data_IF_271255496469
#
_entry.id   IF_271255496469
#
_cell.length_a   1.000
_cell.length_b   1.000
_cell.length_c   1.000
_cell.angle_alpha   90.00
_cell.angle_beta   90.00
_cell.angle_gamma   90.00
#
_symmetry.space_group_name_H-M   'P 1'
#
loop_
_entity.id
_entity.type
_entity.pdbx_description
1 polymer ?
#
# COMPACT_ATOMS: atom_id res chain seq x y z
N UNK A 1 48.02 42.05 68.38
CA UNK A 1 46.81 41.19 68.98
C UNK A 1 46.05 40.84 67.80
N UNK A 2 46.51 39.29 67.32
CA UNK A 2 45.61 38.51 66.55
C UNK A 2 45.54 39.27 65.11
N UNK A 3 45.86 38.57 64.10
CA UNK A 3 45.32 37.09 63.83
C UNK A 3 44.10 36.49 63.84
N UNK A 4 43.88 35.74 62.47
CA UNK A 4 42.66 35.10 62.41
C UNK A 4 41.66 36.43 61.77
N UNK A 5 41.65 36.39 60.11
CA UNK A 5 40.52 35.65 59.47
C UNK A 5 40.55 36.20 58.11
N UNK A 6 41.88 35.55 57.22
CA UNK A 6 41.63 35.45 55.81
C UNK A 6 41.44 34.34 55.67
N UNK A 7 39.97 33.89 56.34
CA UNK A 7 39.82 32.54 55.69
C UNK A 7 37.75 32.97 55.53
N UNK A 8 37.42 34.01 54.52
CA UNK A 8 36.48 34.38 54.20
C UNK A 8 36.33 35.03 52.56
N UNK A 9 37.47 34.36 51.82
CA UNK A 9 38.11 34.65 50.52
C UNK A 9 38.07 33.53 49.95
N UNK A 10 37.76 32.20 50.11
CA UNK A 10 37.73 30.93 49.28
C UNK A 10 36.55 29.82 49.35
N UNK A 11 34.99 30.58 49.06
CA UNK A 11 34.13 29.96 49.19
C UNK A 11 32.93 30.28 48.58
N UNK A 12 32.97 31.58 47.37
CA UNK A 12 32.10 32.12 46.60
C UNK A 12 32.54 32.66 45.48
N UNK A 13 33.36 31.04 44.98
CA UNK A 13 34.31 31.71 43.53
C UNK A 13 34.26 30.50 42.44
N UNK A 14 33.67 29.52 42.75
CA UNK A 14 34.34 28.04 41.92
C UNK A 14 32.44 27.69 42.14
N UNK A 15 31.79 28.49 41.00
CA UNK A 15 30.73 27.48 41.10
C UNK A 15 29.89 27.93 39.44
N UNK A 16 31.15 28.06 38.73
CA UNK A 16 30.90 28.37 37.02
C UNK A 16 32.09 27.62 36.52
N UNK A 17 31.70 26.63 35.69
CA UNK A 17 32.48 26.02 35.06
C UNK A 17 32.63 24.41 35.27
N UNK A 18 31.54 23.76 35.79
CA UNK A 18 31.58 22.90 35.35
C UNK A 18 29.89 22.44 34.63
N UNK A 19 29.37 21.52 34.15
CA UNK A 19 30.10 20.74 32.94
C UNK A 19 29.12 19.72 33.15
N UNK A 20 27.43 20.17 32.42
CA UNK A 20 26.41 19.35 31.94
C UNK A 20 26.19 20.28 30.68
N UNK A 21 27.00 19.60 29.28
CA UNK A 21 27.11 19.75 28.08
C UNK A 21 26.28 18.29 28.24
N UNK A 22 24.64 18.34 27.96
CA UNK A 22 24.19 17.36 27.61
C UNK A 22 24.74 16.94 26.19
N UNK A 23 25.60 16.47 26.17
CA UNK A 23 26.35 15.24 24.92
C UNK A 23 26.29 13.92 25.68
N UNK A 24 24.47 13.63 25.51
CA UNK A 24 24.39 11.93 24.98
C UNK A 24 25.26 11.48 24.34
N UNK A 25 26.23 11.46 25.02
CA UNK A 25 27.28 10.26 24.14
C UNK A 25 26.70 8.83 23.96
N UNK A 26 25.25 8.96 23.46
CA UNK A 26 25.13 7.53 22.69
C UNK A 26 26.30 7.46 21.78
N UNK A 27 26.74 6.65 21.62
CA UNK A 27 27.94 5.76 20.79
C UNK A 27 27.09 6.38 19.27
N UNK A 28 27.88 7.94 18.22
CA UNK A 28 27.10 7.88 17.42
C UNK A 28 26.93 7.44 16.34
N UNK A 29 25.86 6.40 16.31
CA UNK A 29 25.76 5.39 15.25
C UNK A 29 26.74 5.97 14.38
N UNK A 30 26.62 4.23 13.48
CA UNK A 30 27.29 4.53 12.33
C UNK A 30 26.86 4.86 10.59
N UNK A 31 27.09 5.37 9.87
CA UNK A 31 26.08 5.73 9.08
C UNK A 31 25.26 4.46 8.28
N UNK A 32 24.28 4.62 7.90
CA UNK A 32 23.53 3.68 7.67
C UNK A 32 22.44 4.17 6.59
N UNK A 33 21.56 3.08 6.11
CA UNK A 33 20.08 3.90 4.87
C UNK A 33 19.02 2.77 5.30
N UNK A 34 18.00 3.68 5.73
CA UNK A 34 16.37 3.06 5.48
C UNK A 34 15.91 2.71 4.36
N UNK A 35 15.93 1.62 4.19
CA UNK A 35 15.19 0.95 2.59
C UNK A 35 13.79 0.93 2.76
N UNK A 36 12.64 2.00 3.11
CA UNK A 36 11.17 1.97 2.87
C UNK A 36 10.25 1.52 2.07
N UNK A 37 10.04 -0.06 1.93
CA UNK A 37 8.93 -0.72 1.01
C UNK A 37 7.26 -0.18 1.64
N UNK A 38 6.62 0.88 0.59
CA UNK A 38 5.25 0.72 0.93
C UNK A 38 4.41 0.26 -0.03
N UNK A 39 4.11 -1.10 0.72
CA UNK A 39 3.75 -1.89 -0.26
C UNK A 39 4.63 -2.91 -1.45
N UNK A 40 3.74 -3.52 -2.21
CA UNK A 40 4.58 -4.35 -2.96
C UNK A 40 4.98 -4.07 -4.22
N UNK A 41 4.80 -2.19 -4.74
CA UNK A 41 4.89 -1.81 -6.19
C UNK A 41 6.14 -1.02 -6.11
N UNK A 42 7.27 -1.70 -6.94
CA UNK A 42 8.38 -0.50 -7.57
C UNK A 42 8.20 0.44 -8.61
N UNK A 43 7.87 1.35 -8.62
CA UNK A 43 7.38 2.33 -9.65
C UNK A 43 8.88 3.65 -9.51
N UNK A 44 8.86 4.53 -10.67
CA UNK A 44 10.12 5.23 -10.73
C UNK A 44 9.17 6.38 -11.19
N UNK A 45 9.22 7.25 -10.84
CA UNK A 45 9.32 8.82 -10.87
C UNK A 45 7.58 9.21 -11.66
N UNK A 46 6.84 8.32 -11.31
CA UNK A 46 5.21 8.60 -11.27
C UNK A 46 4.43 7.79 -10.09
N UNK A 47 3.11 8.54 -9.80
CA UNK A 47 2.06 8.05 -8.98
C UNK A 47 2.85 6.23 -8.61
N UNK A 48 2.45 6.02 -7.16
CA UNK A 48 2.42 4.93 -6.76
C UNK A 48 1.00 4.54 -6.71
N UNK A 49 0.37 3.18 -7.50
CA UNK A 49 -0.81 2.69 -7.44
C UNK A 49 -1.92 3.82 -8.20
N UNK A 50 -3.15 3.57 -8.01
CA UNK A 50 -4.19 3.88 -9.07
C UNK A 50 -5.51 4.30 -8.11
N UNK A 51 -6.59 5.01 -8.30
CA UNK A 51 -7.89 4.89 -7.27
C UNK A 51 -7.51 5.45 -6.04
N UNK A 52 -8.71 4.47 -5.67
CA UNK A 52 -8.31 4.66 -3.87
C UNK A 52 -7.13 4.42 -2.83
N UNK A 53 -5.67 3.60 -3.63
CA UNK A 53 -4.69 3.56 -3.76
C UNK A 53 -3.72 4.24 -3.77
N UNK A 54 -4.00 5.80 -4.84
CA UNK A 54 -3.05 6.51 -5.40
C UNK A 54 -2.33 6.77 -4.06
N UNK A 55 -0.97 7.05 -4.00
CA UNK A 55 0.62 8.15 -3.80
C UNK A 55 1.05 8.35 -4.33
N UNK A 56 1.19 9.88 -4.21
CA UNK A 56 1.75 10.70 -5.17
C UNK A 56 2.44 11.87 -4.53
N UNK A 57 2.58 11.48 -2.60
CA UNK A 57 3.79 12.43 -2.08
C UNK A 57 3.76 11.61 -0.71
N UNK A 58 4.81 11.37 -0.71
CA UNK A 58 5.37 10.20 0.95
C UNK A 58 6.44 11.32 1.77
N UNK A 59 5.84 11.38 3.25
CA UNK A 59 6.88 12.20 3.77
C UNK A 59 6.99 10.94 4.96
N UNK A 60 8.88 10.58 5.36
CA UNK A 60 9.15 9.57 6.20
C UNK A 60 9.97 10.42 7.00
N UNK A 61 9.47 10.14 8.31
CA UNK A 61 10.29 10.35 9.85
C UNK A 61 11.06 9.03 9.88
N UNK A 62 12.03 9.95 10.81
CA UNK A 62 12.90 8.63 11.42
C UNK A 62 13.55 9.60 12.74
N UNK A 63 13.21 8.75 13.96
CA UNK A 63 13.60 9.37 15.21
C UNK A 63 14.31 8.98 15.87
N UNK A 64 15.25 8.82 16.42
CA UNK A 64 16.31 8.27 17.30
C UNK A 64 16.02 8.84 18.77
N UNK A 65 15.40 7.83 19.61
CA UNK A 65 14.57 7.78 20.62
C UNK A 65 13.90 8.94 20.44
N UNK A 66 13.90 9.99 21.32
CA UNK A 66 12.53 11.33 21.47
C UNK A 66 12.86 12.45 20.30
N UNK A 67 14.06 12.08 19.68
CA UNK A 67 14.14 13.15 18.69
C UNK A 67 14.30 12.99 16.82
N UNK A 68 14.00 13.77 16.49
CA UNK A 68 13.85 13.70 14.94
C UNK A 68 15.66 13.18 14.31
N UNK A 69 15.97 12.55 13.82
CA UNK A 69 17.03 11.84 13.21
C UNK A 69 17.32 12.82 11.70
N UNK A 70 16.20 12.03 10.96
CA UNK A 70 15.98 12.35 9.35
C UNK A 70 14.55 12.63 8.99
N UNK A 71 14.06 13.71 8.11
CA UNK A 71 13.01 13.51 7.95
C UNK A 71 13.20 14.17 6.16
N UNK A 72 12.29 13.01 5.15
CA UNK A 72 12.47 13.58 3.74
C UNK A 72 10.67 13.00 2.80
N UNK A 73 10.51 14.28 2.35
CA UNK A 73 9.63 14.20 1.38
C UNK A 73 9.77 13.70 0.44
N UNK A 74 9.10 12.81 -0.45
CA UNK A 74 9.36 12.51 -1.90
C UNK A 74 8.22 12.83 -2.63
N UNK A 75 8.06 13.65 -3.93
CA UNK A 75 7.22 13.72 -4.61
C UNK A 75 6.82 12.89 -5.88
N UNK A 76 5.76 12.86 -6.05
CA UNK A 76 5.66 12.11 -7.67
C UNK A 76 6.03 13.10 -8.81
N UNK A 77 6.85 12.31 -9.82
CA UNK A 77 7.32 13.31 -10.84
C UNK A 77 9.04 13.53 -10.71
N UNK A 78 9.32 13.65 -9.34
CA UNK A 78 10.72 14.02 -8.92
C UNK A 78 11.42 12.20 -9.09
N UNK A 79 13.00 12.18 -9.56
CA UNK A 79 13.37 11.29 -9.51
C UNK A 79 14.09 10.60 -8.42
N UNK A 80 13.79 11.07 -7.08
CA UNK A 80 13.73 10.65 -5.46
C UNK A 80 12.48 9.71 -5.05
N UNK A 81 11.25 9.90 -5.80
CA UNK A 81 10.27 9.29 -5.85
C UNK A 81 10.34 7.82 -6.35
N UNK A 82 10.87 6.57 -5.28
CA UNK A 82 11.17 5.76 -6.19
C UNK A 82 10.59 4.30 -4.91
N UNK A 83 10.13 3.58 -5.18
CA UNK A 83 10.00 2.83 -4.04
C UNK A 83 10.60 1.50 -4.27
N UNK A 84 11.60 1.16 -3.32
CA UNK A 84 11.62 1.69 -1.86
C UNK A 84 12.73 2.62 -1.83
N UNK A 85 11.81 3.40 -0.68
CA UNK A 85 12.01 5.03 -0.54
C UNK A 85 13.57 5.22 0.78
N UNK A 86 14.27 5.81 0.07
CA UNK A 86 15.77 5.77 1.04
C UNK A 86 15.92 6.72 1.49
N UNK A 87 16.14 6.50 2.73
CA UNK A 87 16.34 7.48 4.19
C UNK A 87 17.38 7.31 4.62
N UNK A 88 18.38 8.51 4.68
CA UNK A 88 19.69 8.25 5.58
C UNK A 88 19.69 8.46 6.65
N UNK A 89 20.25 7.31 7.84
CA UNK A 89 20.34 7.40 9.11
C UNK A 89 21.50 7.16 9.53
N UNK A 90 21.40 6.91 11.00
CA UNK A 90 22.53 6.36 11.65
C UNK A 90 21.74 4.45 12.42
N UNK A 91 22.50 3.70 12.87
CA UNK A 91 22.47 2.57 13.33
C UNK A 91 22.11 2.81 14.70
N UNK A 92 21.68 1.73 15.07
CA UNK A 92 20.37 1.26 16.56
C UNK A 92 18.70 1.41 16.19
N UNK A 93 18.51 1.75 17.27
CA UNK A 93 16.54 1.91 17.43
C UNK A 93 16.50 2.88 16.82
N UNK A 94 15.20 3.02 15.72
CA UNK A 94 14.32 4.11 15.19
C UNK A 94 12.62 3.79 15.50
N UNK A 95 12.68 4.80 15.71
CA UNK A 95 10.85 4.85 15.22
C UNK A 95 10.29 5.84 13.79
N UNK A 96 9.82 5.17 13.35
CA UNK A 96 9.68 5.58 11.78
C UNK A 96 7.79 5.79 11.30
N UNK A 97 7.72 6.61 11.23
CA UNK A 97 6.11 7.23 10.32
C UNK A 97 6.36 7.74 9.34
N UNK A 98 5.70 7.23 8.97
CA UNK A 98 5.48 7.32 7.30
C UNK A 98 3.84 8.33 7.30
N UNK A 99 4.09 9.67 6.04
CA UNK A 99 2.40 10.27 6.06
C UNK A 99 2.39 10.27 4.60
N UNK A 100 1.88 9.47 3.75
CA UNK A 100 1.38 9.63 2.77
C UNK A 100 0.06 10.46 2.05
N UNK A 101 0.49 11.23 1.03
CA UNK A 101 -0.77 12.31 0.41
C UNK A 101 -1.07 13.22 1.41
N UNK A 102 0.09 13.56 2.39
CA UNK A 102 -0.50 14.57 2.96
C UNK A 102 -1.23 15.97 2.86
N UNK A 103 -2.03 16.67 3.00
CA UNK A 103 -2.85 18.03 2.82
C UNK A 103 -1.80 19.06 2.76
N UNK A 104 -1.99 20.19 2.20
CA UNK A 104 -1.56 21.08 1.85
C UNK A 104 -1.78 21.99 2.93
N UNK A 105 -2.60 22.09 3.80
CA UNK A 105 -2.99 22.94 5.07
C UNK A 105 -1.98 22.74 5.92
N UNK A 106 -1.48 21.31 6.05
CA UNK A 106 -0.88 20.56 7.13
C UNK A 106 0.46 20.30 6.87
N UNK A 107 0.74 21.25 5.86
CA UNK A 107 2.65 20.39 5.50
C UNK A 107 3.36 21.43 6.00
N UNK A 108 3.03 22.37 6.86
CA UNK A 108 3.98 23.49 7.63
C UNK A 108 4.04 22.85 8.78
N UNK A 109 2.33 22.65 9.39
CA UNK A 109 3.09 21.56 10.83
C UNK A 109 3.72 20.57 10.73
N UNK A 110 3.69 19.48 9.87
CA UNK A 110 4.44 18.79 9.18
C UNK A 110 6.24 18.58 9.17
N UNK A 111 6.08 19.73 8.67
CA UNK A 111 7.58 20.27 8.50
C UNK A 111 8.13 21.00 9.90
N UNK A 112 7.47 21.70 10.78
CA UNK A 112 8.21 21.73 11.66
C UNK A 112 8.12 20.66 12.88
N UNK A 113 7.67 19.39 12.83
CA UNK A 113 8.12 18.15 13.99
C UNK A 113 9.52 18.04 13.99
N UNK A 114 9.59 18.15 16.00
CA UNK A 114 10.98 17.41 15.66
C UNK A 114 10.90 16.32 17.08
N UNK A 115 10.01 15.86 17.23
CA UNK A 115 9.42 14.85 18.71
C UNK A 115 7.95 13.80 17.85
N UNK A 116 8.59 13.13 18.18
CA UNK A 116 7.39 11.88 18.04
C UNK A 116 5.99 12.41 18.12
N UNK A 117 5.84 12.59 19.52
CA UNK A 117 4.43 12.82 19.86
C UNK A 117 3.98 14.52 19.72
N UNK A 118 4.56 15.09 18.88
CA UNK A 118 4.21 16.76 18.20
C UNK A 118 3.15 15.96 16.95
N UNK A 119 3.59 14.48 16.52
CA UNK A 119 2.18 14.19 15.15
C UNK A 119 1.09 13.96 15.73
N UNK A 120 0.85 13.81 17.23
CA UNK A 120 -0.23 13.31 17.75
C UNK A 120 -1.26 14.70 17.62
N UNK A 121 -0.32 16.02 17.98
CA UNK A 121 -1.21 17.15 17.88
C UNK A 121 -1.45 17.48 16.41
N UNK A 122 -1.14 17.23 15.32
CA UNK A 122 -1.74 17.50 13.94
C UNK A 122 -3.07 16.69 13.54
N UNK A 123 -4.19 18.14 13.04
CA UNK A 123 -5.29 17.39 12.72
C UNK A 123 -5.64 17.74 11.29
N UNK A 124 -6.62 17.12 10.59
CA UNK A 124 -6.73 16.95 9.62
C UNK A 124 -8.37 17.46 9.61
N UNK A 125 -8.84 18.50 8.38
CA UNK A 125 -9.87 19.42 8.63
C UNK A 125 -10.49 19.27 7.56
N UNK A 126 -12.02 19.21 7.26
CA UNK A 126 -12.43 18.94 6.37
C UNK A 126 -14.39 19.36 6.66
N UNK A 127 -15.45 20.21 5.40
CA UNK A 127 -16.44 20.33 5.91
C UNK A 127 -17.20 19.57 4.57
N UNK A 128 -16.65 18.75 4.10
CA UNK A 128 -17.38 17.99 2.78
C UNK A 128 -16.72 16.64 2.69
N UNK A 129 -16.47 16.09 1.56
CA UNK A 129 -16.54 14.60 1.22
C UNK A 129 -14.79 14.86 0.74
N UNK A 130 -13.90 14.05 1.14
CA UNK A 130 -12.12 14.12 0.99
C UNK A 130 -12.33 13.72 -0.36
N UNK A 131 -11.14 14.38 -1.51
CA UNK A 131 -11.02 14.14 -2.81
C UNK A 131 -9.62 13.30 -2.73
N UNK A 132 -9.61 12.46 -3.88
CA UNK A 132 -7.80 11.40 -3.76
C UNK A 132 -7.01 12.56 -4.50
N UNK A 133 -5.62 12.11 -4.38
CA UNK A 133 -5.05 11.12 -3.49
C UNK A 133 -5.48 11.02 -1.79
N UNK A 134 -6.16 10.18 -1.18
CA UNK A 134 -6.44 10.17 0.42
C UNK A 134 -4.86 9.81 1.06
N UNK A 135 -5.06 10.62 2.07
CA UNK A 135 -4.24 10.90 3.52
C UNK A 135 -3.64 9.23 3.71
N UNK A 136 -2.34 8.68 4.17
CA UNK A 136 -2.30 7.34 4.82
C UNK A 136 -1.69 7.58 5.59
N UNK A 137 -1.63 6.89 6.77
CA UNK A 137 -0.57 6.87 8.30
C UNK A 137 0.24 5.31 7.92
N UNK A 138 1.50 5.55 8.39
CA UNK A 138 2.17 4.17 8.87
C UNK A 138 3.19 4.39 9.85
N UNK A 139 3.31 3.89 10.91
CA UNK A 139 4.03 3.46 11.58
C UNK A 139 4.97 2.41 11.94
N UNK A 140 6.21 2.01 12.91
CA UNK A 140 7.00 0.94 12.91
C UNK A 140 8.24 1.32 13.79
N UNK A 141 8.40 0.69 14.59
CA UNK A 141 10.05 0.28 15.36
C UNK A 141 11.07 -0.44 14.60
N UNK A 142 12.25 0.01 13.90
CA UNK A 142 13.44 -0.89 13.39
C UNK A 142 14.91 -0.95 14.45
N UNK A 143 15.53 -1.97 14.50
CA UNK A 143 16.46 -1.82 14.35
C UNK A 143 17.47 -1.93 13.82
N UNK A 144 18.62 -1.11 13.76
CA UNK A 144 19.80 -1.16 12.47
C UNK A 144 21.33 -1.41 13.13
N UNK A 145 21.22 -2.89 12.73
CA UNK A 145 22.13 -3.27 13.31
C UNK A 145 23.61 -3.22 12.44
N UNK A 146 23.81 -2.64 11.20
CA UNK A 146 24.94 -2.47 10.73
C UNK A 146 24.84 -1.59 9.78
N UNK A 147 26.07 -0.73 8.77
CA UNK A 147 26.26 0.42 8.31
C UNK A 147 25.38 0.10 6.55
N UNK A 148 26.10 -1.59 6.36
CA UNK A 148 24.89 -1.46 5.38
C UNK A 148 23.26 -1.04 4.89
N UNK A 149 22.84 -0.87 6.34
CA UNK A 149 21.94 -0.11 6.05
C UNK A 149 20.02 -1.37 6.73
N UNK A 150 19.07 -1.29 6.56
CA UNK A 150 18.00 -2.20 6.43
C UNK A 150 17.30 -1.63 5.21
N UNK A 151 15.86 -2.65 5.13
CA UNK A 151 14.75 -2.49 4.66
C UNK A 151 13.63 -2.72 5.41
N UNK A 152 13.23 -2.30 5.32
CA UNK A 152 11.62 -2.64 6.35
C UNK A 152 10.39 -2.30 5.06
N UNK A 153 9.24 -3.20 5.55
CA UNK A 153 7.66 -2.92 4.57
C UNK A 153 6.82 -2.37 5.67
N UNK A 154 6.63 -1.13 5.20
CA UNK A 154 5.13 -0.30 5.86
C UNK A 154 3.96 -0.22 5.53
N UNK A 155 3.25 -0.83 6.34
CA UNK A 155 1.74 -1.01 6.26
C UNK A 155 1.08 0.62 6.27
N UNK A 156 0.55 1.03 5.33
CA UNK A 156 -0.19 2.19 5.47
C UNK A 156 -1.74 2.17 5.43
N UNK A 157 -2.65 3.02 6.61
CA UNK A 157 -3.75 3.04 6.70
C UNK A 157 -4.14 4.47 6.62
N UNK A 158 -5.51 4.24 5.69
CA UNK A 158 -5.96 5.45 5.42
C UNK A 158 -6.22 6.12 6.90
N UNK A 159 -6.41 7.48 7.03
CA UNK A 159 -7.17 8.18 7.88
C UNK A 159 -8.65 8.45 7.83
N UNK A 160 -9.49 8.04 6.24
CA UNK A 160 -11.02 8.04 6.17
C UNK A 160 -11.79 6.76 6.15
N UNK A 161 -12.94 6.93 6.17
CA UNK A 161 -13.79 5.61 5.81
C UNK A 161 -14.08 5.91 4.34
N UNK A 162 -14.12 4.66 4.33
CA UNK A 162 -15.10 4.22 2.75
C UNK A 162 -16.44 4.12 2.82
N UNK A 163 -17.93 4.91 2.31
CA UNK A 163 -18.81 4.88 2.14
C UNK A 163 -19.68 4.69 0.97
N UNK A 164 -20.24 3.47 0.44
CA UNK A 164 -20.91 3.27 -1.04
C UNK A 164 -22.13 2.70 -0.34
N UNK A 165 -22.87 3.65 -1.45
CA UNK A 165 -24.47 3.62 -1.30
C UNK A 165 -25.21 2.78 -2.12
N UNK A 166 -25.75 1.95 -2.78
CA UNK A 166 -26.83 1.21 -3.41
C UNK A 166 -28.26 1.53 -2.94
N UNK A 167 -29.34 2.39 -3.50
CA UNK A 167 -31.06 2.45 -3.25
C UNK A 167 -31.38 1.54 -3.70
N UNK A 168 -32.71 0.23 -3.50
CA UNK A 168 -33.61 -0.11 -4.11
C UNK A 168 -35.04 -0.18 -3.88
N UNK A 169 -35.83 -0.11 -5.07
CA UNK A 169 -36.81 -0.24 -5.15
C UNK A 169 -37.55 -1.57 -4.33
N UNK A 170 -37.68 -1.69 -3.18
CA UNK A 170 -38.21 -3.22 -2.47
C UNK A 170 -39.34 -2.90 -2.11
N UNK A 171 -40.58 -2.03 -2.96
CA UNK A 171 -41.84 -2.54 -2.91
C UNK A 171 -42.55 -3.42 -3.31
N UNK A 172 -43.21 -4.18 -2.26
CA UNK A 172 -44.06 -5.26 -2.67
C UNK A 172 -45.09 -5.46 -3.75
N UNK A 173 -44.90 -4.05 -4.32
CA UNK A 173 -46.01 -3.88 -5.60
C UNK A 173 -46.20 -2.87 -6.44
N UNK A 174 -46.66 -2.95 -7.42
CA UNK A 174 -46.51 -1.30 -8.41
C UNK A 174 -45.60 -0.16 -8.45
N UNK A 175 -44.92 0.01 -7.18
CA UNK A 175 -44.11 1.11 -6.59
C UNK A 175 -43.39 1.62 -7.31
N UNK A 176 -43.71 3.46 -7.85
CA UNK A 176 -42.46 3.77 -8.90
C UNK A 176 -41.46 4.54 -7.41
N UNK A 177 -40.09 4.67 -7.93
CA UNK A 177 -39.43 5.25 -6.93
C UNK A 177 -38.72 6.02 -7.74
N UNK A 178 -38.25 7.45 -7.49
CA UNK A 178 -37.07 8.45 -8.03
C UNK A 178 -36.58 9.05 -6.97
N UNK A 179 -34.98 9.00 -7.05
CA UNK A 179 -33.89 10.03 -6.42
C UNK A 179 -34.40 11.19 -6.65
N UNK A 180 -33.98 11.54 -5.59
CA UNK A 180 -33.66 13.40 -6.10
C UNK A 180 -32.61 13.66 -5.60
N UNK A 181 -32.14 13.43 -4.53
CA UNK A 181 -30.23 13.81 -4.01
C UNK A 181 -30.21 12.51 -2.74
N UNK A 182 -28.88 12.66 -2.32
CA UNK A 182 -28.86 12.13 -0.49
C UNK A 182 -27.99 13.29 -0.12
N UNK A 183 -28.32 13.13 1.25
CA UNK A 183 -27.70 14.19 1.96
C UNK A 183 -27.27 13.52 3.05
N UNK A 184 -25.79 13.34 3.35
CA UNK A 184 -24.81 12.97 4.67
C UNK A 184 -25.48 13.94 6.01
N UNK A 185 -25.76 13.32 7.61
CA UNK A 185 -25.73 13.83 8.29
C UNK A 185 -24.49 14.16 9.14
N UNK A 186 -23.83 14.35 9.76
CA UNK A 186 -22.69 14.52 10.73
C UNK A 186 -21.53 13.91 10.43
N UNK A 187 -20.86 14.76 9.29
CA UNK A 187 -19.68 14.17 8.91
C UNK A 187 -18.82 14.54 9.49
N UNK A 188 -17.56 14.01 10.19
CA UNK A 188 -16.97 14.80 11.32
C UNK A 188 -15.72 15.78 10.68
N UNK A 189 -15.89 16.97 11.36
CA UNK A 189 -15.07 18.22 10.64
C UNK A 189 -13.20 17.97 10.84
N UNK A 190 -13.26 17.27 11.99
CA UNK A 190 -11.42 17.07 11.69
C UNK A 190 -11.07 15.81 12.81
N UNK A 191 -9.83 15.40 12.34
CA UNK A 191 -9.90 14.38 12.84
C UNK A 191 -7.90 14.47 12.98
N UNK A 192 -7.63 13.48 14.40
CA UNK A 192 -5.70 13.17 14.48
C UNK A 192 -5.48 12.50 13.24
N UNK A 193 -4.36 13.19 12.83
CA UNK A 193 -3.52 12.52 12.15
C UNK A 193 -3.51 11.15 12.67
N UNK A 194 -2.55 10.63 13.93
CA UNK A 194 -2.21 9.67 13.86
C UNK A 194 -3.62 8.61 14.60
N UNK A 195 -3.93 7.51 14.49
CA UNK A 195 -5.19 6.79 15.32
C UNK A 195 -4.52 6.59 16.70
N UNK A 196 -5.78 7.04 17.64
CA UNK A 196 -5.90 7.27 19.06
C UNK A 196 -5.04 8.06 19.64
N UNK A 197 -5.00 9.13 18.91
CA UNK A 197 -4.40 10.42 19.62
C UNK A 197 -5.56 11.05 20.10
N UNK A 198 -5.88 12.18 21.02
CA UNK A 198 -6.72 12.66 21.53
C UNK A 198 -7.80 13.34 20.50
N UNK A 199 -8.60 13.15 20.58
CA UNK A 199 -10.09 13.60 19.17
C UNK A 199 -10.07 14.82 19.17
N UNK A 200 -10.90 15.44 18.38
CA UNK A 200 -11.19 17.09 18.34
C UNK A 200 -12.66 17.04 18.68
N UNK A 201 -12.82 17.88 19.30
CA UNK A 201 -14.47 18.50 19.89
C UNK A 201 -15.01 17.73 18.45
N UNK A 202 -16.37 17.52 18.85
CA UNK A 202 -17.65 16.84 18.21
C UNK A 202 -17.52 17.89 17.71
N UNK A 203 -17.23 18.19 16.29
CA UNK A 203 -17.89 19.15 15.44
C UNK A 203 -18.20 18.72 13.73
N UNK A 204 -19.24 18.85 12.96
CA UNK A 204 -19.87 18.15 12.33
C UNK A 204 -20.22 18.81 11.33
N UNK A 205 -19.98 18.34 10.00
CA UNK A 205 -21.03 19.04 8.67
C UNK A 205 -21.45 18.25 8.10
N UNK A 206 -22.47 18.97 7.49
CA UNK A 206 -23.39 17.84 6.91
C UNK A 206 -23.28 18.16 5.09
N UNK A 207 -23.76 17.62 3.96
CA UNK A 207 -23.69 17.59 2.60
C UNK A 207 -24.67 16.72 1.58
N UNK A 208 -25.18 17.32 0.95
CA UNK A 208 -26.54 17.05 0.53
C UNK A 208 -25.98 17.23 -1.07
N UNK A 209 -26.21 16.05 -1.82
CA UNK A 209 -25.92 16.13 -3.55
C UNK A 209 -27.22 15.86 -4.16
N UNK A 210 -27.63 16.59 -4.88
CA UNK A 210 -28.78 16.87 -5.58
C UNK A 210 -28.41 16.46 -6.87
N UNK A 211 -29.69 15.37 -7.22
CA UNK A 211 -29.60 15.33 -9.08
C UNK A 211 -30.75 16.30 -9.94
N UNK A 212 -29.42 16.84 -10.74
CA UNK A 212 -30.20 17.95 -11.97
C UNK A 212 -31.63 17.27 -12.44
N UNK A 213 -32.06 15.63 -12.54
CA UNK A 213 -33.36 15.34 -12.70
C UNK A 213 -33.40 14.06 -11.80
N UNK A 214 -34.77 13.34 -11.32
CA UNK A 214 -35.47 12.43 -10.70
C UNK A 214 -34.16 11.08 -11.61
N UNK A 215 -33.62 10.21 -10.71
CA UNK A 215 -32.92 8.82 -11.01
C UNK A 215 -34.08 8.11 -10.74
N UNK A 216 -34.24 7.22 -12.13
CA UNK A 216 -35.60 5.45 -11.44
C UNK A 216 -34.55 5.25 -10.89
N UNK A 217 -35.31 4.13 -10.17
CA UNK A 217 -34.60 3.20 -8.80
C UNK A 217 -35.42 2.05 -9.35
N UNK A 218 -34.71 1.43 -9.44
CA UNK A 218 -35.29 -0.06 -9.79
C UNK A 218 -35.43 -0.99 -8.41
N UNK A 219 -35.41 -2.54 -8.57
CA UNK A 219 -35.31 -3.55 -7.96
C UNK A 219 -33.78 -4.05 -8.08
N UNK A 220 -33.40 -3.80 -8.81
CA UNK A 220 -31.69 -4.47 -8.91
C UNK A 220 -30.80 -2.64 -8.19
N UNK A 221 -31.33 -1.46 -8.48
CA UNK A 221 -30.90 -0.75 -7.10
C UNK A 221 -30.20 0.45 -8.56
N UNK A 222 -30.04 1.50 -7.77
CA UNK A 222 -29.46 2.82 -7.91
C UNK A 222 -28.42 2.59 -7.50
N UNK A 223 -26.94 3.12 -7.62
CA UNK A 223 -25.95 3.10 -7.26
C UNK A 223 -25.69 4.81 -7.06
N UNK A 224 -25.63 5.13 -5.84
CA UNK A 224 -25.43 6.50 -5.57
C UNK A 224 -23.70 6.83 -5.24
N UNK A 225 -23.82 7.88 -5.68
CA UNK A 225 -22.38 8.04 -6.42
C UNK A 225 -22.03 6.93 -7.30
N UNK A 226 -20.77 7.39 -8.60
CA UNK A 226 -20.17 6.62 -9.11
C UNK A 226 -19.46 5.62 -7.91
N UNK A 227 -19.03 4.25 -9.23
CA UNK A 227 -18.23 3.21 -8.79
C UNK A 227 -16.90 3.89 -8.19
N UNK A 228 -16.56 5.12 -8.94
CA UNK A 228 -15.05 5.64 -8.61
C UNK A 228 -15.35 6.99 -7.95
N UNK A 229 -16.19 7.33 -7.32
CA UNK A 229 -16.66 8.31 -6.23
C UNK A 229 -17.39 7.78 -4.97
N UNK A 230 -16.49 7.40 -4.21
CA UNK A 230 -17.28 7.08 -2.83
C UNK A 230 -17.48 8.34 -1.82
N UNK A 231 -18.25 8.01 -0.85
CA UNK A 231 -18.05 9.42 -0.11
C UNK A 231 -17.13 9.20 1.07
N UNK A 232 -16.09 10.11 0.80
CA UNK A 232 -14.92 9.61 1.59
C UNK A 232 -15.05 10.71 2.81
N UNK A 233 -14.78 10.39 4.37
CA UNK A 233 -15.10 11.01 5.13
C UNK A 233 -13.96 10.36 6.55
N UNK A 234 -13.85 11.72 7.52
CA UNK A 234 -13.19 11.16 8.73
C UNK A 234 -14.17 10.30 9.75
N UNK A 235 -13.44 9.53 10.61
CA UNK A 235 -13.85 8.84 11.78
C UNK A 235 -14.80 9.49 12.69
N UNK A 236 -15.68 8.89 13.22
CA UNK A 236 -17.03 9.28 13.86
C UNK A 236 -17.30 8.20 14.44
N UNK A 237 -16.39 7.97 15.85
CA UNK A 237 -16.78 7.00 16.86
C UNK A 237 -17.90 7.46 18.02
N UNK A 238 -18.96 6.84 17.02
CA UNK A 238 -20.63 7.01 17.89
C UNK A 238 -20.49 5.57 18.80
N UNK A 239 -21.95 5.63 19.22
CA UNK A 239 -22.28 4.14 20.14
C UNK A 239 -23.94 4.39 20.24
N UNK A 240 -24.94 3.82 20.63
CA UNK A 240 -26.34 3.39 20.77
C UNK A 240 -26.75 4.91 21.24
N UNK A 241 -26.34 5.47 22.50
CA UNK A 241 -26.62 6.37 23.21
C UNK A 241 -26.43 7.66 22.34
N UNK A 242 -25.61 7.91 21.07
CA UNK A 242 -25.35 9.06 20.56
C UNK A 242 -26.18 9.08 18.85
N UNK A 243 -27.19 8.33 18.89
CA UNK A 243 -27.59 7.94 17.76
C UNK A 243 -28.33 9.47 17.81
N UNK A 244 -28.52 9.94 18.88
CA UNK A 244 -29.98 11.14 18.94
C UNK A 244 -29.13 12.83 18.62
N UNK A 245 -27.57 12.02 19.08
CA UNK A 245 -26.90 13.30 18.85
C UNK A 245 -25.56 13.58 17.76
N UNK A 246 -24.48 12.02 17.95
CA UNK A 246 -23.61 12.48 17.05
C UNK A 246 -23.65 11.43 16.27
N UNK A 247 -24.35 10.51 15.98
CA UNK A 247 -24.11 9.10 14.94
C UNK A 247 -24.57 9.81 13.45
N UNK A 248 -23.11 9.19 12.69
CA UNK A 248 -23.57 9.72 11.12
C UNK A 248 -24.61 8.92 10.61
N UNK A 249 -25.57 9.81 9.65
CA UNK A 249 -26.81 9.21 9.19
C UNK A 249 -26.70 9.79 7.99
N UNK A 250 -27.66 9.07 6.72
CA UNK A 250 -27.97 9.76 5.28
C UNK A 250 -29.81 9.86 5.78
N UNK A 251 -29.84 11.38 4.93
CA UNK A 251 -31.11 11.38 4.11
C UNK A 251 -31.13 11.02 2.69
N UNK A 252 -32.39 9.89 2.77
CA UNK A 252 -32.50 9.95 0.98
C UNK A 252 -33.89 10.97 0.50
N UNK A 253 -33.31 11.56 -0.31
CA UNK A 253 -34.44 12.48 -0.78
C UNK A 253 -35.04 11.73 -2.46
N UNK A 254 -36.32 11.17 -2.17
CA UNK A 254 -36.88 11.02 -3.20
C UNK A 254 -38.24 11.40 -4.06
N UNK A 255 -39.04 10.51 -4.87
CA UNK A 255 -40.81 10.38 -5.03
C UNK A 255 -40.69 9.12 -5.20
N UNK A 256 -41.66 8.66 -4.35
CA UNK A 256 -42.18 7.44 -4.02
C UNK A 256 -43.90 7.58 -4.21
N UNK A 257 -44.08 6.80 -5.83
CA UNK A 257 -45.38 7.17 -6.46
C UNK A 257 -45.98 8.16 -6.97
N UNK A 258 -44.40 9.17 -7.51
CA UNK A 258 -44.87 10.46 -7.10
C UNK A 258 -44.98 11.68 -5.69
N UNK A 259 -45.28 11.05 -5.07
CA UNK A 259 -45.03 11.58 -3.55
C UNK A 259 -43.85 12.18 -3.40
N UNK A 260 -43.15 13.12 -2.74
CA UNK A 260 -42.05 13.58 -2.56
C UNK A 260 -42.11 13.19 -0.79
N UNK A 261 -40.82 12.64 -0.66
CA UNK A 261 -40.68 12.21 0.62
C UNK A 261 -39.22 11.98 0.87
N UNK A 262 -38.49 11.64 1.97
CA UNK A 262 -37.65 12.11 2.54
C UNK A 262 -37.37 10.49 3.74
N UNK A 263 -36.61 9.67 3.67
CA UNK A 263 -35.78 8.10 4.20
C UNK A 263 -34.45 8.78 4.90
N UNK A 264 -34.92 8.54 6.40
CA UNK A 264 -33.37 8.82 7.16
C UNK A 264 -32.72 7.11 7.99
N UNK A 265 -31.76 7.07 7.87
CA UNK A 265 -30.79 5.89 8.02
C UNK A 265 -29.36 6.27 9.17
N UNK A 266 -29.56 5.71 10.26
CA UNK A 266 -28.09 5.55 10.77
C UNK A 266 -26.89 4.73 9.89
N UNK A 267 -25.72 5.21 9.91
CA UNK A 267 -24.75 4.32 9.11
C UNK A 267 -24.19 3.53 10.41
N UNK A 268 -24.10 2.17 9.70
CA UNK A 268 -23.96 1.20 11.04
C UNK A 268 -24.73 1.00 11.83
N UNK A 269 -25.87 0.65 11.98
CA UNK A 269 -26.86 1.03 13.17
C UNK A 269 -27.06 -0.93 13.81
N UNK A 270 -28.35 -0.83 14.26
CA UNK A 270 -28.48 -2.29 14.73
C UNK A 270 -28.55 -3.60 14.06
N UNK A 271 -28.75 -3.13 12.46
CA UNK A 271 -28.97 -3.88 11.24
C UNK A 271 -27.98 -4.21 11.15
N UNK A 272 -26.76 -3.59 10.83
CA UNK A 272 -25.01 -4.12 10.76
C UNK A 272 -24.92 -5.29 11.07
N UNK A 273 -23.55 -5.54 10.19
CA UNK A 273 -22.91 -6.81 10.24
C UNK A 273 -21.44 -6.64 11.47
N UNK A 274 -21.12 -5.51 11.53
CA UNK A 274 -20.47 -4.78 12.61
C UNK A 274 -20.44 -5.08 14.14
N UNK A 275 -20.74 -5.84 14.58
CA UNK A 275 -21.36 -5.91 15.91
C UNK A 275 -20.32 -5.60 16.88
N UNK A 276 -18.95 -5.39 17.08
CA UNK A 276 -18.06 -4.44 17.81
C UNK A 276 -18.45 -3.06 17.04
N UNK A 277 -19.05 -2.17 16.37
CA UNK A 277 -18.72 -0.98 16.64
C UNK A 277 -19.65 0.11 16.04
N UNK A 278 -21.08 -0.63 16.28
CA UNK A 278 -22.24 -0.05 16.06
C UNK A 278 -22.31 1.48 15.94
N UNK A 279 -23.12 2.02 15.60
CA UNK A 279 -23.32 3.80 15.09
C UNK A 279 -21.73 4.18 15.11
N UNK A 280 -20.88 4.07 14.69
CA UNK A 280 -19.57 4.00 14.47
C UNK A 280 -19.49 4.16 12.97
N UNK A 281 -18.24 5.19 12.78
CA UNK A 281 -17.82 5.35 11.48
C UNK A 281 -16.23 5.13 11.78
N UNK A 282 -15.42 3.70 11.83
CA UNK A 282 -14.15 3.77 11.80
C UNK A 282 -13.07 4.03 10.43
N UNK A 283 -11.85 4.86 10.70
CA UNK A 283 -10.78 5.43 9.52
C UNK A 283 -10.37 3.54 9.21
N UNK A 284 -9.84 3.47 7.64
CA UNK A 284 -9.64 2.60 7.24
C UNK A 284 -10.38 1.05 7.04
N UNK A 285 -11.69 1.68 7.18
CA UNK A 285 -13.07 0.65 6.61
C UNK A 285 -13.54 0.86 5.48
N UNK A 286 -14.65 0.21 5.01
CA UNK A 286 -15.48 0.43 3.68
C UNK A 286 -16.77 -0.18 4.14
N UNK A 287 -17.40 0.95 4.33
CA UNK A 287 -19.08 0.45 4.77
C UNK A 287 -20.00 0.71 2.99
N UNK A 288 -19.77 -0.48 2.99
CA UNK A 288 -20.92 -0.84 2.10
C UNK A 288 -22.34 -1.14 1.99
N UNK A 289 -23.26 0.22 2.06
CA UNK A 289 -24.72 0.21 1.65
C UNK A 289 -25.64 -0.47 0.78
N UNK A 290 -26.56 -0.89 1.44
CA UNK A 290 -27.73 -0.80 0.75
C UNK A 290 -29.10 -0.28 1.57
N UNK A 291 -29.72 0.36 0.89
CA UNK A 291 -30.67 0.82 1.54
C UNK A 291 -32.15 0.32 0.38
N UNK A 292 -32.92 -0.38 1.14
CA UNK A 292 -34.46 -1.27 1.10
C UNK A 292 -35.28 -0.04 0.98
N UNK A 293 -35.86 0.58 0.01
CA UNK A 293 -37.19 1.74 0.37
C UNK A 293 -38.37 0.51 -0.31
N UNK A 294 -39.81 0.58 1.19
CA UNK A 294 -40.48 -0.30 0.77
C UNK A 294 -42.00 -0.02 1.21
N UNK A 295 -41.98 1.41 1.35
CA UNK A 295 -43.35 2.51 1.23
C UNK A 295 -42.52 3.71 1.86
N UNK A 296 -43.96 4.58 1.72
CA UNK A 296 -43.90 5.51 2.55
C UNK A 296 -43.52 5.50 4.32
N UNK A 297 -42.75 6.83 4.32
CA UNK A 297 -42.24 6.99 6.00
C UNK A 297 -40.72 7.10 5.91
N UNK A 298 -40.49 8.13 6.99
CA UNK A 298 -39.25 8.87 7.01
C UNK A 298 -38.23 7.32 7.45
N UNK A 299 -38.61 6.67 9.05
CA UNK A 299 -37.53 5.57 9.29
C UNK A 299 -38.47 4.20 8.71
N UNK A 300 -40.11 3.68 8.64
CA UNK A 300 -40.54 2.92 8.57
C UNK A 300 -40.40 2.26 7.10
N UNK A 301 -39.93 3.25 6.12
CA UNK A 301 -40.09 2.88 4.89
C UNK A 301 -39.07 2.43 4.38
N UNK A 302 -38.10 2.47 5.00
CA UNK A 302 -36.47 2.36 4.41
C UNK A 302 -35.80 1.08 5.09
N UNK A 303 -35.11 0.37 4.88
CA UNK A 303 -34.56 -0.62 5.93
C UNK A 303 -32.77 -0.26 5.08
N UNK A 304 -31.75 0.20 6.15
CA UNK A 304 -30.51 0.45 5.30
C UNK A 304 -29.65 -1.05 6.25
N UNK A 305 -29.07 -1.91 5.38
CA UNK A 305 -28.39 -2.75 5.27
C UNK A 305 -26.66 -2.02 4.82
N UNK A 306 -26.01 -2.67 6.60
CA UNK A 306 -24.51 -1.68 6.02
C UNK A 306 -23.54 -3.31 6.20
N UNK A 307 -22.11 -3.48 4.76
CA UNK A 307 -21.58 -4.43 5.04
C UNK A 307 -20.61 -3.47 5.53
N UNK A 308 -19.77 -4.23 6.63
CA UNK A 308 -18.72 -3.45 6.97
C UNK A 308 -17.17 -4.28 6.88
N UNK A 309 -16.54 -3.73 6.08
CA UNK A 309 -15.21 -4.82 5.14
C UNK A 309 -14.02 -3.83 6.02
N UNK A 310 -12.75 -4.28 6.56
CA UNK A 310 -11.30 -3.40 6.48
C UNK A 310 -10.96 -3.08 5.42
N UNK A 311 -10.28 -1.98 4.88
CA UNK A 311 -9.52 -0.98 3.76
C UNK A 311 -8.60 -1.21 3.74
N UNK A 312 -7.93 -1.99 3.64
CA UNK A 312 -6.86 -2.57 3.80
C UNK A 312 -6.54 -2.00 2.55
N UNK A 313 -5.03 -1.42 2.18
CA UNK A 313 -4.74 -1.43 1.17
C UNK A 313 -4.23 -2.64 0.05
N UNK A 314 -5.04 -2.71 -0.80
CA UNK A 314 -4.97 -3.80 -1.75
C UNK A 314 -3.49 -3.91 -2.55
N UNK A 315 -2.36 -4.39 -2.09
CA UNK A 315 -1.70 -4.09 -3.04
C UNK A 315 -1.96 -5.07 -4.12
N UNK A 316 -2.10 -4.46 -5.57
CA UNK A 316 -2.40 -5.02 -6.47
C UNK A 316 -1.75 -5.63 -6.57
N UNK A 317 -2.29 -7.30 -6.97
CA UNK A 317 -1.17 -8.44 -7.06
C UNK A 317 -0.88 -8.28 -8.82
N UNK A 318 -1.01 -7.37 -9.63
CA UNK A 318 -0.99 -7.21 -10.66
C UNK A 318 0.51 -6.81 -11.07
N UNK A 319 1.14 -6.47 -9.67
CA UNK A 319 2.75 -5.51 -9.95
C UNK A 319 3.58 -6.87 -9.91
N UNK A 320 3.35 -8.07 -9.06
CA UNK A 320 4.38 -8.93 -8.90
C UNK A 320 4.14 -9.93 -10.34
N UNK A 321 3.39 -9.86 -11.70
CA UNK A 321 3.58 -10.41 -12.82
C UNK A 321 4.65 -10.09 -13.41
N UNK A 322 6.06 -11.06 -12.79
CA UNK A 322 7.27 -10.83 -14.15
C UNK A 322 6.83 -10.72 -15.19
N UNK A 323 6.67 -10.05 -15.94
CA UNK A 323 6.29 -9.76 -17.38
C UNK A 323 7.44 -9.66 -18.27
N UNK A 324 7.52 -11.09 -18.88
CA UNK A 324 8.53 -11.42 -19.54
C UNK A 324 8.33 -11.67 -20.72
N UNK A 325 8.95 -12.02 -21.36
CA UNK A 325 8.81 -12.71 -23.33
C UNK A 325 9.68 -13.66 -23.12
N UNK A 326 9.57 -15.11 -23.70
CA UNK A 326 10.19 -16.16 -23.93
C UNK A 326 10.44 -16.89 -25.36
N UNK A 327 11.39 -16.70 -26.49
CA UNK A 327 11.13 -17.22 -27.83
C UNK A 327 12.28 -18.27 -28.15
N UNK A 328 11.52 -19.86 -28.30
CA UNK A 328 10.73 -20.25 -28.34
C UNK A 328 9.96 -20.20 -26.74
N UNK A 329 8.44 -20.18 -26.75
CA UNK A 329 7.88 -20.64 -25.73
C UNK A 329 7.22 -21.64 -24.87
N UNK A 330 8.01 -22.88 -24.91
CA UNK A 330 8.08 -24.13 -24.43
C UNK A 330 6.20 -24.20 -23.81
N UNK A 331 5.38 -25.54 -24.08
CA UNK A 331 4.44 -25.81 -23.08
C UNK A 331 5.32 -26.92 -22.15
N UNK A 332 3.87 -26.79 -21.39
CA UNK A 332 4.42 -28.74 -20.12
C UNK A 332 4.87 -29.82 -20.91
N UNK A 333 4.48 -30.14 -22.27
CA UNK A 333 4.49 -30.88 -23.05
C UNK A 333 5.72 -31.12 -24.02
N UNK A 334 5.85 -29.73 -24.05
CA UNK A 334 6.76 -29.35 -25.27
C UNK A 334 8.20 -28.56 -24.57
N UNK A 335 8.50 -29.02 -23.31
CA UNK A 335 9.25 -28.53 -22.61
C UNK A 335 10.97 -28.77 -23.27
N UNK A 336 11.20 -30.59 -23.72
CA UNK A 336 12.27 -30.75 -23.85
C UNK A 336 12.96 -30.86 -25.21
N UNK A 337 14.07 -30.21 -24.86
CA UNK A 337 15.13 -30.22 -26.12
C UNK A 337 15.95 -31.10 -26.15
N UNK A 338 16.32 -31.59 -27.29
CA UNK A 338 16.88 -32.40 -27.75
C UNK A 338 18.36 -31.74 -28.16
N UNK A 339 19.71 -32.09 -27.73
CA UNK A 339 21.21 -31.63 -28.55
C UNK A 339 22.26 -32.89 -28.34
N UNK A 340 22.69 -33.58 -28.95
CA UNK A 340 23.23 -34.56 -29.48
C UNK A 340 24.85 -34.35 -29.30
N UNK A 341 25.77 -33.19 -29.52
CA UNK A 341 27.03 -32.93 -30.16
C UNK A 341 27.31 -31.69 -29.40
N UNK A 342 28.28 -31.41 -29.24
CA UNK A 342 28.98 -29.62 -28.80
C UNK A 342 28.83 -28.95 -29.75
N UNK A 343 27.84 -28.85 -31.00
CA UNK A 343 27.81 -28.40 -32.84
C UNK A 343 26.70 -28.09 -31.97
N UNK A 344 25.61 -28.93 -31.63
CA UNK A 344 23.83 -28.83 -31.24
C UNK A 344 23.45 -27.50 -30.30
N UNK A 345 23.26 -26.11 -30.64
CA UNK A 345 23.02 -25.32 -29.78
C UNK A 345 21.67 -24.80 -29.71
N UNK A 346 20.93 -25.37 -28.54
CA UNK A 346 20.33 -24.48 -28.15
C UNK A 346 19.64 -22.64 -27.62
N UNK A 347 19.42 -22.25 -28.45
CA UNK A 347 18.95 -20.66 -28.51
C UNK A 347 17.27 -20.69 -27.82
N UNK A 348 17.26 -19.69 -27.01
CA UNK A 348 16.38 -18.53 -26.25
C UNK A 348 16.68 -17.15 -26.40
N UNK A 349 15.22 -16.55 -26.81
CA UNK A 349 15.59 -15.00 -26.72
C UNK A 349 15.02 -14.62 -25.64
N UNK A 350 15.63 -13.96 -24.50
CA UNK A 350 14.50 -13.48 -23.52
C UNK A 350 14.36 -11.82 -22.83
N UNK A 351 13.36 -11.46 -22.97
CA UNK A 351 12.99 -9.62 -22.33
C UNK A 351 12.46 -9.73 -21.09
N UNK A 352 13.03 -9.50 -20.13
CA UNK A 352 12.58 -8.54 -19.19
C UNK A 352 11.78 -7.62 -19.02
N UNK A 353 10.97 -7.48 -18.88
CA UNK A 353 9.99 -6.28 -19.09
C UNK A 353 9.27 -5.76 -17.44
N UNK A 354 9.02 -6.66 -16.48
CA UNK A 354 8.78 -5.87 -14.93
C UNK A 354 9.67 -7.41 -13.98
N UNK A 355 9.93 -6.63 -13.06
CA UNK A 355 10.70 -5.34 -12.73
C UNK A 355 11.30 -4.57 -13.22
N UNK A 356 10.86 -3.52 -12.75
CA UNK A 356 11.84 -2.19 -13.32
C UNK A 356 13.17 -1.81 -12.71
N UNK A 357 14.26 -2.14 -13.52
CA UNK A 357 15.61 -2.26 -12.39
C UNK A 357 16.17 -4.31 -11.83
N UNK A 358 14.96 -5.05 -12.72
CA UNK A 358 15.28 -6.53 -12.28
C UNK A 358 16.32 -6.87 -13.60
N UNK A 359 17.24 -8.04 -12.44
CA UNK A 359 18.22 -8.18 -13.24
C UNK A 359 17.56 -9.84 -13.05
N UNK A 360 17.87 -10.26 -14.49
CA UNK A 360 17.73 -11.81 -14.65
C UNK A 360 19.02 -12.79 -14.85
N UNK A 361 19.14 -13.62 -14.47
CA UNK A 361 20.15 -15.09 -14.74
C UNK A 361 19.34 -16.12 -15.17
N UNK A 362 20.40 -16.84 -15.91
CA UNK A 362 19.75 -18.22 -16.39
C UNK A 362 20.89 -19.43 -16.14
N UNK A 363 20.39 -20.27 -15.40
CA UNK A 363 20.98 -21.26 -14.62
C UNK A 363 20.95 -22.77 -15.22
N UNK A 364 21.61 -23.79 -15.24
CA UNK A 364 21.67 -24.71 -15.24
C UNK A 364 21.99 -25.39 -14.00
N UNK A 365 20.84 -26.83 -14.41
CA UNK A 365 20.91 -27.84 -12.74
C UNK A 365 22.57 -28.73 -12.97
N UNK A 366 22.61 -29.25 -14.44
CA UNK A 366 24.31 -30.03 -14.99
C UNK A 366 25.06 -29.26 -15.52
N UNK A 367 25.67 -28.50 -15.02
CA UNK A 367 26.86 -27.81 -15.74
C UNK A 367 28.12 -28.24 -16.19
N UNK A 368 28.41 -29.87 -15.23
CA UNK A 368 28.71 -30.62 -15.98
C UNK A 368 29.23 -31.12 -17.20
N UNK A 369 27.97 -31.45 -17.60
CA UNK A 369 28.05 -32.21 -18.76
C UNK A 369 27.62 -30.71 -19.95
N UNK A 370 26.74 -29.76 -19.46
CA UNK A 370 26.15 -28.87 -20.62
C UNK A 370 26.78 -27.30 -19.97
N UNK A 371 26.88 -26.64 -21.05
CA UNK A 371 27.19 -25.20 -20.91
C UNK A 371 26.59 -24.08 -21.52
N UNK A 372 26.43 -22.59 -20.66
CA UNK A 372 26.64 -21.63 -21.95
C UNK A 372 27.13 -21.37 -22.78
N UNK A 373 27.18 -20.69 -24.02
CA UNK A 373 27.66 -20.74 -25.04
C UNK A 373 27.24 -19.30 -24.84
N UNK A 374 28.80 -18.20 -24.98
CA UNK A 374 29.02 -16.59 -25.25
C UNK A 374 29.41 -16.09 -26.18
N UNK A 375 29.97 -17.06 -27.65
CA UNK A 375 29.95 -17.06 -28.85
C UNK A 375 28.84 -15.99 -29.64
N UNK A 376 28.85 -14.90 -30.31
CA UNK A 376 27.99 -14.62 -31.01
C UNK A 376 26.71 -13.26 -30.27
N UNK A 377 27.88 -12.99 -28.93
CA UNK A 377 26.34 -12.09 -28.14
C UNK A 377 25.30 -12.67 -27.26
N UNK A 378 25.78 -14.04 -27.00
CA UNK A 378 24.92 -14.57 -26.55
C UNK A 378 25.06 -14.36 -24.63
N UNK A 379 24.70 -14.18 -23.72
CA UNK A 379 24.53 -13.72 -22.17
C UNK A 379 23.92 -14.81 -21.59
N UNK A 380 23.92 -14.72 -20.21
CA UNK A 380 23.39 -15.76 -18.98
C UNK A 380 23.33 -14.60 -18.47
N UNK A 381 22.98 -13.05 -18.24
CA UNK A 381 22.16 -12.33 -17.63
C UNK A 381 22.10 -10.96 -18.11
N UNK A 382 21.11 -10.54 -17.66
CA UNK A 382 20.93 -9.03 -18.31
C UNK A 382 19.99 -8.23 -17.41
N UNK A 383 19.37 -6.80 -18.54
CA UNK A 383 19.04 -5.83 -17.36
C UNK A 383 17.51 -5.54 -18.25
N UNK A 384 16.58 -5.56 -17.46
CA UNK A 384 14.98 -5.13 -17.70
C UNK A 384 15.30 -4.26 -19.01
N UNK A 385 14.20 -4.63 -20.00
CA UNK A 385 13.43 -3.55 -21.33
C UNK A 385 14.31 -4.22 -22.09
N UNK A 386 15.62 -4.92 -22.51
CA UNK A 386 16.13 -5.46 -23.76
C UNK A 386 16.20 -6.81 -23.69
N UNK A 387 15.90 -7.42 -24.88
CA UNK A 387 15.93 -8.49 -25.52
C UNK A 387 17.19 -8.67 -25.52
N UNK A 388 17.55 -10.31 -25.04
CA UNK A 388 18.99 -10.92 -25.03
C UNK A 388 18.89 -12.13 -25.71
N UNK A 389 19.48 -13.16 -26.26
CA UNK A 389 19.65 -14.51 -26.93
C UNK A 389 20.87 -15.10 -25.46
N UNK A 390 20.41 -16.45 -25.01
CA UNK A 390 20.91 -17.08 -23.91
C UNK A 390 21.21 -18.49 -25.17
N UNK A 391 22.38 -19.18 -25.28
CA UNK A 391 22.37 -20.36 -25.71
C UNK A 391 22.79 -21.61 -24.80
N UNK A 392 22.14 -22.85 -24.90
CA UNK A 392 23.46 -24.12 -24.01
C UNK A 392 23.71 -25.10 -25.31
N UNK A 393 24.49 -26.00 -24.67
CA UNK A 393 24.95 -26.80 -25.68
C UNK A 393 25.42 -28.12 -24.70
N UNK A 394 25.49 -28.98 -24.87
CA UNK A 394 26.49 -30.32 -24.74
C UNK A 394 27.47 -29.90 -24.16
N UNK A 395 28.65 -30.56 -23.42
CA UNK A 395 29.86 -29.85 -23.52
C UNK A 395 30.98 -30.95 -24.61
N UNK A 396 30.44 -32.09 -24.31
CA UNK A 396 30.99 -33.67 -24.88
C UNK A 396 30.54 -34.01 -26.32
N UNK A 397 30.91 -35.06 -26.40
CA UNK A 397 29.56 -35.68 -27.36
C UNK A 397 28.84 -36.90 -26.84
N UNK A 398 27.98 -37.33 -27.76
CA UNK A 398 26.92 -38.49 -26.93
C UNK A 398 27.88 -39.33 -26.18
N UNK A 399 27.91 -40.21 -25.09
CA UNK A 399 28.50 -41.04 -24.53
C UNK A 399 27.50 -42.30 -24.17
N UNK A 400 27.83 -43.75 -23.71
CA UNK A 400 26.93 -44.46 -23.27
C UNK A 400 25.36 -44.24 -22.51
N UNK A 401 25.87 -42.94 -21.51
CA UNK A 401 24.54 -42.51 -20.86
C UNK A 401 24.22 -41.31 -21.43
N UNK A 402 22.67 -41.14 -21.48
CA UNK A 402 22.28 -39.97 -21.60
C UNK A 402 21.98 -38.98 -20.11
N UNK A 403 22.42 -37.99 -20.64
CA UNK A 403 22.81 -36.40 -19.84
C UNK A 403 21.30 -35.32 -19.82
N UNK A 404 21.14 -35.07 -19.42
CA UNK A 404 20.03 -33.99 -19.28
C UNK A 404 20.09 -32.71 -18.15
N UNK A 405 20.00 -31.38 -18.55
CA UNK A 405 20.07 -30.57 -17.76
C UNK A 405 18.68 -29.96 -17.65
N UNK A 406 18.09 -29.16 -16.92
CA UNK A 406 17.17 -28.42 -16.65
C UNK A 406 17.67 -26.79 -16.48
N UNK A 407 16.81 -25.75 -17.08
CA UNK A 407 17.21 -24.42 -17.27
C UNK A 407 16.14 -23.63 -16.64
N UNK A 408 16.53 -23.08 -15.60
CA UNK A 408 15.62 -21.81 -15.01
C UNK A 408 16.42 -20.26 -14.95
N UNK A 409 15.66 -19.42 -15.23
CA UNK A 409 15.74 -18.15 -14.53
C UNK A 409 15.42 -17.30 -13.83
N UNK A 410 16.11 -17.04 -13.08
CA UNK A 410 16.07 -16.23 -11.68
C UNK A 410 15.93 -14.97 -12.30
N UNK A 411 15.15 -13.65 -11.18
CA UNK A 411 14.71 -12.28 -11.58
C UNK A 411 15.07 -12.05 -9.78
N UNK A 412 16.22 -11.65 -10.00
CA UNK A 412 16.35 -10.85 -8.49
C UNK A 412 16.40 -11.72 -7.27
N UNK A 413 17.02 -12.92 -7.56
CA UNK A 413 17.37 -14.36 -7.16
C UNK A 413 15.86 -14.86 -6.66
N UNK A 414 14.82 -14.87 -7.26
CA UNK A 414 13.49 -15.71 -7.53
C UNK A 414 13.59 -16.01 -8.37
N UNK A 415 13.14 -17.50 -8.84
CA UNK A 415 12.97 -18.36 -9.95
C UNK A 415 11.70 -18.28 -10.86
N UNK A 416 11.61 -18.02 -11.66
CA UNK A 416 10.26 -17.41 -12.33
C UNK A 416 9.57 -18.32 -13.24
N UNK A 417 8.26 -19.03 -13.12
CA UNK A 417 8.06 -19.57 -14.28
C UNK A 417 8.32 -19.51 -15.83
N UNK A 418 8.77 -20.73 -16.60
CA UNK A 418 8.77 -20.43 -18.18
C UNK A 418 7.85 -21.26 -18.96
N UNK A 419 7.57 -21.94 -18.39
CA UNK A 419 6.47 -22.63 -19.39
C UNK A 419 5.00 -21.77 -19.73
N UNK A 420 4.33 -22.05 -21.02
CA UNK A 420 3.45 -21.40 -21.25
C UNK A 420 2.42 -21.62 -20.65
N UNK A 421 1.87 -20.95 -20.21
CA UNK A 421 0.40 -21.51 -19.32
C UNK A 421 0.30 -22.53 -18.31
N UNK A 422 1.54 -22.12 -17.41
CA UNK A 422 2.26 -22.80 -16.38
C UNK A 422 2.62 -21.96 -15.49
N UNK A 423 2.47 -21.80 -14.19
CA UNK A 423 2.63 -21.11 -12.88
C UNK A 423 3.64 -21.66 -12.06
N UNK A 424 3.41 -22.72 -12.28
CA UNK A 424 4.89 -23.54 -11.05
C UNK A 424 6.43 -23.44 -11.24
N UNK A 425 7.20 -23.38 -10.57
CA UNK A 425 8.77 -23.64 -10.92
C UNK A 425 9.33 -25.20 -10.04
N UNK A 426 10.38 -24.85 -10.36
CA UNK A 426 11.41 -25.79 -9.51
C UNK A 426 11.61 -27.21 -10.25
N UNK A 427 11.73 -28.03 -10.28
CA UNK A 427 12.20 -29.27 -10.49
C UNK A 427 11.17 -30.20 -11.37
N UNK A 428 11.08 -30.54 -12.70
CA UNK A 428 9.83 -31.01 -13.17
C UNK A 428 9.26 -29.81 -13.53
N UNK A 429 9.39 -28.39 -13.53
CA UNK A 429 8.57 -27.29 -14.06
C UNK A 429 9.27 -26.46 -14.42
N UNK A 430 10.91 -27.37 -15.32
CA UNK A 430 11.61 -26.18 -16.31
C UNK A 430 11.57 -26.45 -17.26
N UNK A 431 12.34 -25.81 -18.27
CA UNK A 431 12.75 -26.36 -19.55
C UNK A 431 13.56 -27.41 -19.26
N UNK A 432 13.83 -28.91 -20.42
CA UNK A 432 14.90 -29.66 -20.42
C UNK A 432 16.02 -29.59 -21.57
N UNK A 433 16.89 -29.76 -21.56
CA UNK A 433 17.90 -29.78 -22.42
C UNK A 433 18.53 -31.62 -22.15
N UNK A 434 18.15 -32.50 -23.29
CA UNK A 434 18.62 -33.62 -23.21
C UNK A 434 19.78 -33.81 -24.36
N UNK A 435 20.85 -34.94 -23.82
CA UNK A 435 21.71 -35.07 -24.75
C UNK A 435 21.41 -36.72 -24.55
N UNK A 436 20.64 -37.74 -25.67
CA UNK A 436 20.94 -38.71 -25.74
C UNK A 436 21.94 -39.71 -25.59
N UNK A 437 21.80 -40.93 -25.20
CA UNK A 437 22.98 -41.40 -25.63
C UNK A 437 23.44 -42.25 -26.98
N UNK A 438 24.22 -42.14 -26.94
CA UNK A 438 24.82 -42.85 -28.76
C UNK A 438 23.66 -44.17 -29.08
N UNK A 439 23.20 -43.93 -30.25
CA UNK A 439 22.56 -44.91 -30.58
C UNK A 439 23.48 -46.40 -31.50
N UNK A 440 23.32 -47.14 -30.75
CA UNK A 440 24.34 -48.50 -31.06
C UNK A 440 23.34 -48.55 -33.03
N UNK A 441 23.91 -48.83 -33.38
CA UNK A 441 22.88 -49.22 -34.98
C UNK A 441 22.27 -50.87 -34.94
#
# INVERSE_FOLDING_TARGET
>A
MKEKAYMLFLLIGILLLAGCKDTSSDPAGEDATISLVLGNTRIRGGDLFVGDDVISKVRVYVFSGSHIEAMQVFNAGESAFVNPFRVKCTTGEKTIFVVANEPADVSDELNAVKRPGELDAIKLETNTFLSKPLTMVGNGTVNINSSTGVMITMSLKRVVAKITLKVRNASTGPATLSLLGVELHRGMKSTPLIEGASPAPHNFWNKRNDYGAPQEVTAEGFQVWSSDDAAYLFENLGSVSDTTSRATYLVIHAKYNDVNTKYRAYINDENSDAADHRYSVRRNYHYDLIADIKSLGEFSGITLRTEVRPWEVVSNDLLFKRVYSINPHPTFEQKTYVANTPVDEVAFNFKLMNPVEGHWKVQLTNPIHFEFVTAGGAVTSGEVGTEYTFKVRPRNPQSAEEHATEIFITVDDVEIPLLKDNTAVGQGNRIIIKQPMVSTP
#
